data_IF_347974941689
#
_entry.id   IF_347974941689
#
_cell.length_a   1.000
_cell.length_b   1.000
_cell.length_c   1.000
_cell.angle_alpha   90.00
_cell.angle_beta   90.00
_cell.angle_gamma   90.00
#
_symmetry.space_group_name_H-M   'P 1'
#
loop_
_entity.id
_entity.type
_entity.pdbx_description
1 polymer ?
#
# COMPACT_ATOMS: atom_id res chain seq x y z
N UNK A 1 23.54 1.91 30.23
CA UNK A 1 23.17 2.40 29.11
C UNK A 1 21.62 1.57 29.56
N UNK A 2 20.47 3.11 29.39
CA UNK A 2 19.64 3.21 30.09
C UNK A 2 18.05 2.12 29.38
N UNK A 3 18.07 1.15 29.80
CA UNK A 3 16.41 0.44 29.33
C UNK A 3 15.24 1.40 29.32
N UNK A 4 15.47 2.26 29.87
CA UNK A 4 14.22 3.05 29.81
C UNK A 4 14.24 4.45 28.50
N UNK A 5 15.66 4.79 27.94
CA UNK A 5 15.79 5.51 26.94
C UNK A 5 15.00 4.39 25.75
N UNK A 6 15.41 3.12 25.60
CA UNK A 6 15.04 2.27 23.75
C UNK A 6 13.59 2.28 24.54
N UNK A 7 13.36 2.10 25.93
CA UNK A 7 11.83 2.28 25.62
C UNK A 7 11.16 3.02 25.46
N UNK A 8 11.30 4.36 25.48
CA UNK A 8 10.85 5.56 25.22
C UNK A 8 10.84 6.36 23.58
N UNK A 9 12.17 5.60 22.89
CA UNK A 9 12.25 6.00 22.00
C UNK A 9 11.37 4.90 20.88
N UNK A 10 11.54 3.74 21.18
CA UNK A 10 10.40 2.90 20.43
C UNK A 10 8.81 3.52 20.42
N UNK A 11 8.34 3.80 22.14
CA UNK A 11 7.06 4.49 21.79
C UNK A 11 6.51 5.73 21.17
N UNK A 12 7.82 6.16 21.25
CA UNK A 12 7.74 7.56 20.53
C UNK A 12 7.70 7.03 18.81
N UNK A 13 8.58 6.34 18.23
CA UNK A 13 8.39 5.65 16.66
C UNK A 13 7.00 4.99 16.53
N UNK A 14 6.18 4.40 17.89
CA UNK A 14 4.96 3.93 17.47
C UNK A 14 3.79 4.78 17.11
N UNK A 15 4.09 6.36 17.97
CA UNK A 15 3.20 7.44 17.97
C UNK A 15 3.65 8.10 16.41
N UNK A 16 4.73 8.37 15.91
CA UNK A 16 4.98 9.06 15.21
C UNK A 16 4.70 8.14 13.84
N UNK A 17 4.48 7.17 13.45
CA UNK A 17 4.48 6.54 12.29
C UNK A 17 2.55 5.99 12.68
N UNK A 18 2.05 5.39 13.58
CA UNK A 18 0.77 5.64 13.72
C UNK A 18 -0.20 7.28 13.00
N UNK A 19 0.48 8.34 13.31
CA UNK A 19 0.30 9.69 13.02
C UNK A 19 0.29 9.98 11.22
N UNK A 20 1.45 9.48 10.89
CA UNK A 20 1.25 9.16 9.54
C UNK A 20 0.39 8.35 9.23
N UNK A 21 0.17 7.49 9.45
CA UNK A 21 -0.36 6.21 8.89
C UNK A 21 -2.11 6.64 9.08
N UNK A 22 -2.11 7.69 9.80
CA UNK A 22 -3.44 8.73 10.15
C UNK A 22 -3.64 9.89 8.74
N UNK A 23 -3.12 10.54 8.49
CA UNK A 23 -2.48 11.71 7.57
C UNK A 23 -3.16 10.58 5.94
N UNK A 24 -2.70 9.39 6.01
CA UNK A 24 -2.56 8.34 4.59
C UNK A 24 -4.31 7.49 5.10
N UNK A 25 -4.88 8.17 6.18
CA UNK A 25 -6.35 7.66 6.08
C UNK A 25 -6.17 6.16 6.45
N UNK A 26 -5.56 5.75 6.72
CA UNK A 26 -5.83 3.91 7.26
C UNK A 26 -6.50 3.77 8.05
N UNK A 27 -7.03 2.64 8.06
CA UNK A 27 -7.99 2.23 9.27
C UNK A 27 -7.49 1.89 10.23
N UNK A 28 -8.26 1.84 12.00
CA UNK A 28 -7.38 1.40 12.85
C UNK A 28 -6.95 0.44 13.49
N UNK A 29 -8.01 -0.48 12.41
CA UNK A 29 -7.20 -2.39 12.67
C UNK A 29 -5.65 -2.13 11.99
N UNK A 30 -5.43 -1.65 10.53
CA UNK A 30 -4.16 -1.52 10.05
C UNK A 30 -3.32 -0.97 10.35
N UNK A 31 -3.40 0.40 11.87
CA UNK A 31 -3.03 1.08 12.56
C UNK A 31 -2.34 0.43 13.45
N UNK A 32 -3.15 -0.71 14.12
CA UNK A 32 -3.22 -1.44 15.44
C UNK A 32 -2.20 -2.58 14.69
N UNK A 33 -2.09 -3.02 13.77
CA UNK A 33 -1.57 -4.63 13.28
C UNK A 33 -0.15 -4.13 12.97
N UNK A 34 0.05 -2.75 12.60
CA UNK A 34 1.62 -2.70 12.31
C UNK A 34 2.23 -1.91 13.38
N UNK A 35 1.58 -0.75 14.27
CA UNK A 35 2.01 -0.48 15.30
C UNK A 35 2.14 -0.89 17.21
N UNK A 36 1.00 -1.63 16.85
CA UNK A 36 0.73 -2.17 18.22
C UNK A 36 -0.08 -1.61 19.49
N UNK A 37 -0.04 0.30 19.02
CA UNK A 37 -1.18 0.85 19.67
C UNK A 37 -2.16 -0.34 19.85
N UNK A 38 -2.98 0.18 21.01
CA UNK A 38 -4.43 0.04 21.16
C UNK A 38 -5.13 1.13 20.51
N UNK A 39 -6.61 0.46 20.47
CA UNK A 39 -7.38 1.56 19.98
C UNK A 39 -7.91 2.90 20.87
N UNK A 40 -7.73 2.59 22.01
CA UNK A 40 -8.45 3.45 22.62
C UNK A 40 -6.62 4.95 22.62
N UNK A 41 -5.69 4.19 22.66
CA UNK A 41 -4.43 4.90 22.35
C UNK A 41 -4.77 5.82 20.75
N UNK A 42 -5.10 4.94 19.81
CA UNK A 42 -5.13 5.26 18.55
C UNK A 42 -6.09 6.81 18.39
N UNK A 43 -7.36 6.36 19.03
CA UNK A 43 -8.74 7.32 19.34
C UNK A 43 -7.94 8.77 20.00
N UNK A 44 -7.59 8.57 20.51
CA UNK A 44 -6.76 9.60 21.25
C UNK A 44 -5.57 10.73 20.80
N UNK A 45 -5.08 10.05 19.75
CA UNK A 45 -3.87 10.22 19.35
C UNK A 45 -4.48 11.40 18.21
N UNK A 46 -6.27 10.01 17.28
CA UNK A 46 -6.52 11.37 16.36
C UNK A 46 -7.08 12.48 16.82
N UNK A 47 -7.87 12.03 18.07
CA UNK A 47 -8.46 13.27 18.63
C UNK A 47 -7.81 14.81 18.58
N UNK A 48 -6.12 14.35 19.43
CA UNK A 48 -5.54 15.48 19.76
C UNK A 48 -5.23 16.28 18.13
N UNK A 49 -5.02 15.11 17.06
CA UNK A 49 -4.69 15.44 15.19
C UNK A 49 -5.12 16.41 15.00
N UNK A 50 -6.75 16.15 14.87
CA UNK A 50 -7.73 16.78 14.65
C UNK A 50 -7.72 17.94 15.54
N UNK A 51 -7.97 18.06 16.35
CA UNK A 51 -7.44 19.23 17.30
C UNK A 51 -6.61 20.12 17.03
N UNK A 52 -5.69 19.87 17.19
CA UNK A 52 -4.25 20.84 17.00
C UNK A 52 -3.89 21.38 15.58
N UNK A 53 -4.29 20.59 14.61
CA UNK A 53 -3.83 21.03 13.31
C UNK A 53 -4.91 21.35 12.29
N UNK A 54 -6.16 21.58 12.87
CA UNK A 54 -7.50 21.97 11.93
C UNK A 54 -6.79 20.92 10.59
N UNK A 55 -7.55 19.68 11.03
CA UNK A 55 -7.27 19.27 9.75
C UNK A 55 -8.53 18.51 9.18
N UNK A 56 -9.64 18.85 9.27
CA UNK A 56 -10.70 19.08 8.83
C UNK A 56 -11.17 17.98 7.46
N UNK A 57 -10.02 18.06 6.78
CA UNK A 57 -10.36 16.96 5.75
C UNK A 57 -9.69 15.20 5.91
N UNK A 58 -9.39 14.85 6.81
CA UNK A 58 -8.76 13.64 7.36
C UNK A 58 -9.80 12.86 7.41
N UNK A 59 -10.62 11.71 5.86
CA UNK A 59 -11.60 10.96 6.93
C UNK A 59 -11.67 9.96 7.21
N UNK A 60 -12.18 8.97 8.22
CA UNK A 60 -12.19 8.26 8.96
C UNK A 60 -13.28 7.36 8.47
N UNK A 61 -12.58 6.09 7.44
CA UNK A 61 -13.23 5.06 6.79
C UNK A 61 -13.66 4.05 7.94
N UNK A 62 -15.18 3.60 7.87
CA UNK A 62 -15.35 2.83 8.85
C UNK A 62 -15.94 1.41 7.68
N UNK A 63 -15.62 0.40 8.27
CA UNK A 63 -16.67 -1.31 7.89
C UNK A 63 -15.60 -1.68 7.46
N UNK A 64 -16.01 -3.04 6.46
CA UNK A 64 -14.56 -3.57 6.22
C UNK A 64 -13.83 -3.09 5.21
N UNK A 65 -12.45 -3.55 5.37
CA UNK A 65 -11.29 -2.98 4.42
C UNK A 65 -11.58 -3.76 3.09
N UNK A 66 -11.14 -3.20 1.91
CA UNK A 66 -11.27 -3.89 0.45
C UNK A 66 -10.84 -5.61 0.03
N UNK A 67 -11.64 -6.09 -0.36
CA UNK A 67 -11.49 -7.65 -0.51
C UNK A 67 -11.16 -8.10 -1.58
N UNK A 68 -11.58 -7.13 -2.86
CA UNK A 68 -11.94 -7.67 -4.33
C UNK A 68 -10.74 -7.55 -4.86
N UNK A 69 -9.89 -8.64 -5.36
CA UNK A 69 -8.84 -8.22 -6.30
C UNK A 69 -8.87 -7.93 -7.95
N UNK A 70 -10.67 -8.18 -8.28
CA UNK A 70 -11.02 -7.35 -9.68
C UNK A 70 -10.83 -6.05 -9.57
N UNK A 71 -10.76 -5.02 -8.45
CA UNK A 71 -10.97 -3.54 -8.31
C UNK A 71 -9.49 -3.38 -8.63
N UNK A 72 -8.57 -3.75 -8.81
CA UNK A 72 -7.26 -3.66 -9.34
C UNK A 72 -7.19 -3.51 -10.86
N UNK A 73 -8.39 -4.74 -11.44
CA UNK A 73 -8.09 -5.10 -13.04
C UNK A 73 -9.37 -4.17 -13.50
N UNK A 74 -10.37 -3.40 -12.92
CA UNK A 74 -11.36 -3.08 -13.06
C UNK A 74 -11.46 -1.90 -14.54
N UNK A 75 -10.40 -0.95 -14.75
CA UNK A 75 -10.45 -0.29 -15.72
C UNK A 75 -8.58 -0.04 -16.38
N UNK A 76 -8.27 0.48 -17.14
CA UNK A 76 -7.01 0.91 -17.91
C UNK A 76 -6.47 1.47 -16.66
N UNK A 77 -7.30 2.77 -16.14
CA UNK A 77 -6.28 3.66 -15.03
C UNK A 77 -5.97 2.99 -13.79
N UNK A 78 -7.06 2.24 -13.38
CA UNK A 78 -6.46 1.13 -12.21
C UNK A 78 -5.44 0.20 -12.36
N UNK A 79 -5.60 -0.27 -13.83
CA UNK A 79 -4.42 -1.63 -14.11
C UNK A 79 -2.92 -0.72 -14.12
N UNK A 80 -2.89 0.50 -14.33
CA UNK A 80 -1.99 1.59 -14.55
C UNK A 80 -1.07 1.82 -13.17
N UNK A 81 -1.96 2.59 -12.54
CA UNK A 81 -1.71 2.70 -11.23
C UNK A 81 -1.42 1.41 -10.39
N UNK A 82 -2.39 0.34 -10.38
CA UNK A 82 -1.97 -0.72 -9.39
C UNK A 82 -0.62 -1.33 -10.02
N UNK A 83 -0.52 -1.23 -11.34
CA UNK A 83 0.99 -2.25 -11.67
C UNK A 83 2.18 -0.82 -11.22
N UNK A 84 1.86 0.38 -11.47
CA UNK A 84 2.92 1.52 -10.96
C UNK A 84 2.70 1.41 -9.42
N UNK A 85 2.13 1.09 -8.79
CA UNK A 85 2.41 0.89 -7.11
C UNK A 85 2.70 -0.44 -7.15
N UNK A 86 2.55 -1.80 -7.63
CA UNK A 86 3.49 -3.16 -7.78
C UNK A 86 5.00 -2.72 -7.74
N UNK A 87 5.37 -1.86 -8.94
CA UNK A 87 6.57 -1.58 -9.27
C UNK A 87 7.61 -1.04 -8.38
N UNK A 88 6.62 0.08 -7.42
CA UNK A 88 6.93 0.58 -6.25
C UNK A 88 7.49 -0.13 -4.99
N UNK A 89 6.82 -1.07 -4.86
CA UNK A 89 6.65 -2.47 -3.53
C UNK A 89 7.50 -3.14 -4.09
N UNK A 90 8.22 -3.28 -5.33
CA UNK A 90 9.13 -4.30 -5.46
C UNK A 90 10.53 -3.82 -5.25
N UNK A 91 10.22 -2.45 -5.83
CA UNK A 91 12.02 -1.80 -5.84
C UNK A 91 12.07 -1.49 -4.20
N UNK A 92 10.72 -1.50 -3.11
CA UNK A 92 11.32 -0.91 -1.47
C UNK A 92 11.24 -2.81 -1.15
N UNK A 93 11.17 -3.68 -1.94
CA UNK A 93 11.24 -4.80 -1.11
C UNK A 93 10.14 -5.33 -0.48
N UNK A 94 9.14 -4.62 -0.53
CA UNK A 94 8.01 -4.82 0.11
C UNK A 94 6.99 -6.01 -0.06
N UNK A 95 7.19 -6.81 -1.13
CA UNK A 95 6.64 -8.10 -1.62
C UNK A 95 7.42 -9.66 -0.89
N UNK A 96 8.38 -9.55 -0.26
CA UNK A 96 9.00 -10.45 0.00
C UNK A 96 9.36 -10.69 1.62
N UNK A 97 8.46 -9.29 1.91
CA UNK A 97 8.68 -9.48 4.17
C UNK A 97 7.65 -10.57 4.62
N UNK A 98 8.06 -11.48 5.20
CA UNK A 98 7.43 -12.66 5.48
C UNK A 98 6.37 -11.70 6.96
N UNK A 99 5.12 -11.79 6.94
CA UNK A 99 4.41 -10.93 7.90
C UNK A 99 4.61 -11.79 9.16
N UNK A 100 5.45 -12.14 9.28
CA UNK A 100 5.25 -12.67 11.00
C UNK A 100 5.87 -12.19 11.95
N UNK A 101 6.42 -10.52 11.57
CA UNK A 101 6.95 -9.78 12.74
C UNK A 101 5.64 -9.43 13.78
N UNK A 102 6.12 -9.50 14.63
CA UNK A 102 4.68 -9.00 15.80
C UNK A 102 4.38 -7.10 15.47
N UNK A 103 3.45 -6.91 16.07
CA UNK A 103 3.16 -5.53 16.03
C UNK A 103 3.95 -4.73 16.91
N UNK A 104 4.34 -3.60 16.42
CA UNK A 104 5.52 -2.65 17.30
C UNK A 104 6.73 -3.03 17.61
N UNK A 105 7.10 -4.17 17.22
CA UNK A 105 8.39 -4.24 16.85
C UNK A 105 9.56 -3.76 15.79
N UNK A 106 10.53 -3.47 16.42
CA UNK A 106 11.54 -2.74 15.65
C UNK A 106 11.17 -3.09 13.96
N UNK A 107 11.72 -4.85 13.98
CA UNK A 107 11.38 -5.13 12.22
C UNK A 107 9.56 -4.03 11.60
N UNK A 108 8.95 -4.43 12.12
CA UNK A 108 7.44 -4.27 11.60
C UNK A 108 7.26 -2.85 11.79
N UNK A 109 7.81 -2.09 12.57
CA UNK A 109 8.00 -0.50 12.72
C UNK A 109 8.61 -0.20 11.16
N UNK A 110 9.97 -0.71 11.32
CA UNK A 110 10.84 -0.40 10.04
C UNK A 110 10.13 -0.68 9.08
N UNK A 111 9.89 -1.58 8.67
CA UNK A 111 9.07 -2.44 7.68
C UNK A 111 7.86 -1.52 7.36
N UNK A 112 6.70 -0.96 8.17
CA UNK A 112 5.98 -0.32 8.05
C UNK A 112 6.13 1.29 7.73
N UNK A 113 7.14 1.85 8.13
CA UNK A 113 8.25 3.37 7.56
C UNK A 113 8.29 3.50 5.85
N UNK A 114 9.01 2.25 6.30
CA UNK A 114 9.40 2.28 4.64
C UNK A 114 8.16 1.59 3.87
N UNK A 115 7.04 0.85 3.95
CA UNK A 115 5.97 1.21 3.50
C UNK A 115 5.02 2.51 3.11
N UNK A 116 5.14 3.34 4.04
CA UNK A 116 4.85 4.27 4.13
C UNK A 116 5.55 5.49 3.17
N UNK A 117 6.78 5.34 2.91
CA UNK A 117 7.70 5.60 1.97
C UNK A 117 7.17 5.35 1.09
N UNK A 118 7.02 4.49 0.21
CA UNK A 118 6.35 3.39 -0.98
C UNK A 118 5.29 4.20 -1.37
N UNK A 119 4.54 4.51 -0.42
CA UNK A 119 3.12 4.57 -0.73
C UNK A 119 3.21 6.40 -0.96
N UNK A 120 3.60 7.24 -0.21
CA UNK A 120 4.05 8.40 -0.72
C UNK A 120 5.15 8.70 -1.75
N UNK A 121 5.45 8.33 -2.78
CA UNK A 121 6.15 8.10 -3.92
C UNK A 121 5.35 7.72 -4.75
N UNK A 122 4.65 6.48 -4.58
CA UNK A 122 3.01 6.82 -5.39
C UNK A 122 2.64 7.33 -5.15
N UNK A 123 2.04 8.81 -4.55
CA UNK A 123 0.93 9.63 -4.57
C UNK A 123 2.16 10.86 -5.15
N UNK A 124 3.40 10.89 -5.35
CA UNK A 124 4.05 11.88 -6.04
C UNK A 124 4.10 11.57 -7.14
N UNK A 125 4.20 10.10 -7.81
CA UNK A 125 4.18 9.80 -9.60
C UNK A 125 2.35 10.44 -9.94
N UNK A 126 1.76 9.97 -8.85
CA UNK A 126 0.23 10.03 -9.46
C UNK A 126 -0.73 11.10 -8.68
N UNK A 127 -0.74 12.40 -9.13
CA UNK A 127 -1.22 13.30 -8.57
C UNK A 127 -2.77 13.26 -8.48
N UNK A 128 -3.07 12.60 -8.61
CA UNK A 128 -4.70 12.09 -8.50
C UNK A 128 -4.91 10.60 -8.18
N UNK A 129 -4.66 9.66 -7.41
CA UNK A 129 -4.64 8.37 -7.33
C UNK A 129 -6.21 8.45 -6.90
N UNK A 130 -6.18 6.96 -8.10
CA UNK A 130 -7.21 6.51 -7.50
C UNK A 130 -7.70 5.11 -6.36
N UNK A 131 -6.62 4.89 -6.14
CA UNK A 131 -5.92 3.77 -5.20
C UNK A 131 -6.00 4.34 -3.28
N UNK A 132 -6.63 4.14 -2.87
CA UNK A 132 -6.13 4.66 -1.24
C UNK A 132 -5.48 3.39 -0.67
N UNK A 133 -4.74 3.97 0.29
CA UNK A 133 -4.04 3.38 1.17
C UNK A 133 -4.12 1.82 1.63
N UNK A 134 -5.52 1.97 1.96
CA UNK A 134 -5.90 -0.07 2.63
C UNK A 134 -6.06 -0.26 0.91
N UNK A 135 -6.42 0.35 0.03
CA UNK A 135 -6.16 -0.52 -1.02
C UNK A 135 -4.51 -1.04 -1.50
N UNK A 136 -3.67 -0.13 -1.16
CA UNK A 136 -2.40 -0.20 -1.26
C UNK A 136 -1.80 -1.69 -0.53
N UNK A 137 -2.06 -1.52 0.64
CA UNK A 137 -2.13 -2.68 1.64
C UNK A 137 -2.72 -4.00 1.29
N UNK A 138 -3.99 -3.84 0.58
CA UNK A 138 -4.82 -5.04 0.01
C UNK A 138 -3.97 -5.84 -1.12
N UNK A 139 -3.32 -4.79 -2.26
CA UNK A 139 -2.62 -5.15 -3.56
C UNK A 139 -1.56 -5.73 -2.80
N UNK A 140 -0.72 -5.35 -2.21
CA UNK A 140 0.79 -6.08 -1.33
C UNK A 140 0.31 -7.33 -1.07
N UNK A 141 -0.99 -8.11 -0.07
CA UNK A 141 -1.03 -8.97 0.42
C UNK A 141 -1.77 -9.84 -0.93
N UNK A 142 -2.46 -9.46 -1.29
CA UNK A 142 -3.19 -10.21 -2.40
C UNK A 142 -2.09 -10.86 -3.50
N UNK A 143 -0.60 -10.09 -3.83
CA UNK A 143 0.57 -10.31 -4.72
C UNK A 143 1.22 -11.10 -3.77
N UNK A 144 1.11 -11.05 -2.32
CA UNK A 144 2.10 -12.16 -1.96
C UNK A 144 1.55 -13.30 -1.62
N UNK A 145 0.14 -13.63 -2.04
CA UNK A 145 0.05 -14.58 -1.57
C UNK A 145 -0.38 -15.45 -3.24
N UNK A 146 -0.22 -15.19 -4.38
CA UNK A 146 -0.61 -15.26 -5.65
C UNK A 146 -1.54 -15.84 -6.03
N UNK A 147 -3.21 -16.09 -5.19
CA UNK A 147 -3.87 -16.37 -5.20
C UNK A 147 -5.15 -15.96 -6.16
N UNK A 148 -4.70 -14.84 -6.53
CA UNK A 148 -5.85 -13.65 -7.21
C UNK A 148 -5.63 -12.99 -8.07
N UNK A 149 -4.16 -12.14 -7.82
CA UNK A 149 -3.15 -11.39 -8.52
C UNK A 149 -1.81 -11.98 -8.48
N UNK A 150 -1.48 -11.63 -9.27
CA UNK A 150 0.37 -12.21 -9.91
C UNK A 150 0.89 -11.08 -10.32
N UNK A 151 1.97 -11.08 -10.50
CA UNK A 151 3.33 -10.35 -11.29
C UNK A 151 3.25 -10.72 -12.86
N UNK A 152 3.40 -10.20 -13.53
CA UNK A 152 3.73 -10.37 -15.06
C UNK A 152 4.35 -9.16 -15.76
N UNK A 153 5.21 -9.64 -16.69
CA UNK A 153 5.49 -8.25 -17.46
C UNK A 153 5.20 -8.26 -18.58
N UNK A 154 5.18 -7.18 -19.11
CA UNK A 154 4.69 -6.71 -20.55
C UNK A 154 5.45 -7.25 -21.71
N UNK A 155 5.26 -8.23 -22.54
CA UNK A 155 5.54 -8.86 -23.45
C UNK A 155 6.24 -7.80 -24.63
N UNK A 156 5.60 -6.47 -24.66
CA UNK A 156 6.32 -5.60 -25.64
C UNK A 156 7.53 -4.38 -25.06
N UNK A 157 7.00 -3.95 -23.70
CA UNK A 157 8.00 -2.93 -23.33
C UNK A 157 8.51 -3.29 -22.26
N UNK A 158 8.05 -4.55 -21.26
CA UNK A 158 9.11 -5.47 -20.35
C UNK A 158 8.52 -4.76 -18.67
N UNK A 159 7.35 -3.77 -19.28
CA UNK A 159 6.62 -3.39 -17.64
C UNK A 159 5.94 -3.96 -17.15
N UNK A 160 6.31 -4.13 -15.83
CA UNK A 160 5.70 -4.67 -14.51
C UNK A 160 4.26 -4.71 -14.63
N UNK A 161 3.10 -5.76 -14.45
CA UNK A 161 1.64 -5.93 -15.01
C UNK A 161 1.41 -6.26 -13.82
N UNK A 162 0.50 -5.87 -13.02
CA UNK A 162 -0.15 -6.77 -12.25
C UNK A 162 -1.86 -7.41 -13.02
N UNK A 163 -1.50 -8.58 -12.85
CA UNK A 163 -2.63 -9.79 -14.15
C UNK A 163 -3.35 -10.54 -12.88
N UNK A 164 -4.59 -11.10 -13.28
CA UNK A 164 -4.85 -11.90 -12.37
C UNK A 164 -4.08 -13.50 -12.47
N UNK A 165 -3.68 -13.87 -11.30
CA UNK A 165 -3.12 -15.61 -11.02
C UNK A 165 -3.83 -16.62 -11.82
N UNK A 166 -4.83 -16.43 -12.15
CA UNK A 166 -5.46 -17.61 -13.06
C UNK A 166 -6.68 -16.95 -13.88
N UNK A 167 -6.43 -17.55 -15.73
CA UNK A 167 -7.18 -17.18 -16.64
C UNK A 167 -6.28 -16.11 -17.19
N UNK A 168 -7.10 -15.45 -18.46
CA UNK A 168 -6.51 -15.33 -19.52
C UNK A 168 -5.29 -13.74 -19.32
N UNK A 169 -4.41 -13.63 -19.51
CA UNK A 169 -3.55 -12.68 -19.33
C UNK A 169 -3.79 -11.42 -20.31
N UNK A 170 -3.59 -10.37 -19.76
CA UNK A 170 -3.83 -9.20 -21.10
C UNK A 170 -2.04 -9.61 -22.41
N UNK A 171 -2.23 -9.07 -23.31
CA UNK A 171 -1.48 -9.47 -24.08
C UNK A 171 -0.38 -8.31 -24.10
N UNK A 172 -0.49 -7.32 -23.15
CA UNK A 172 0.09 -6.03 -23.26
C UNK A 172 -0.24 -5.06 -22.14
N UNK A 173 0.33 -4.44 -21.46
CA UNK A 173 0.24 -3.11 -21.19
C UNK A 173 -1.23 -2.37 -21.39
N UNK A 174 -1.41 -1.25 -20.84
CA UNK A 174 -2.43 -0.44 -21.08
C UNK A 174 -1.92 1.09 -22.09
N UNK A 175 -0.48 1.02 -22.31
CA UNK A 175 0.10 1.43 -23.46
C UNK A 175 0.13 0.66 -24.87
N UNK A 176 0.72 -0.15 -24.78
CA UNK A 176 1.00 -1.88 -25.84
C UNK A 176 -0.36 -2.31 -26.29
N UNK A 177 -1.01 -2.40 -25.28
CA UNK A 177 -2.45 -2.77 -26.07
C UNK A 177 -3.42 -2.07 -26.52
N UNK A 178 -3.53 -0.70 -26.39
CA UNK A 178 -4.34 0.81 -27.35
C UNK A 178 -3.12 0.52 -28.74
N UNK A 179 -2.09 -0.03 -28.61
CA UNK A 179 -1.25 -0.13 -30.19
C UNK A 179 -2.27 -0.60 -30.81
N UNK A 180 -2.44 -0.24 -32.62
CA UNK A 180 -2.52 -0.44 -33.45
C UNK A 180 -2.14 -1.78 -33.55
N UNK A 181 -2.25 -3.15 -33.99
CA UNK A 181 -1.71 -4.03 -34.61
C UNK A 181 -1.29 -3.46 -35.71
N UNK A 182 -0.12 -3.31 -36.22
CA UNK A 182 0.58 -2.94 -37.91
C UNK A 182 0.25 -4.40 -37.99
N UNK A 183 -0.16 -4.41 -39.31
CA UNK A 183 -0.28 -5.92 -40.24
C UNK A 183 1.43 -6.52 -40.15
N UNK A 184 1.71 -7.19 -40.06
CA UNK A 184 3.05 -7.83 -40.93
C UNK A 184 2.80 -8.17 -41.86
N UNK A 185 3.61 -7.22 -42.81
CA UNK A 185 3.73 -6.93 -44.12
C UNK A 185 4.25 -8.48 -44.41
N UNK A 186 3.66 -9.18 -44.79
CA UNK A 186 4.33 -10.39 -45.87
C UNK A 186 3.42 -10.85 -46.88
#
# INVERSE_FOLDING_TARGET
MRITDDRYTRDRLKFDLAFRLIRHEARTGTIRSWTGLSDDRIRKLFRSYVQHLGAADVRRHRGKPPRQAAYFLRNALLRRQSSGLASILCQYGLLESSDSSQPGTPERLRWAELFCVAWETFLQEYGRPQLGFEHACFLRRALERQRELALDNCSMCGALLVVPAFGRRPAGCCFCGDAPLEPAAT
#
